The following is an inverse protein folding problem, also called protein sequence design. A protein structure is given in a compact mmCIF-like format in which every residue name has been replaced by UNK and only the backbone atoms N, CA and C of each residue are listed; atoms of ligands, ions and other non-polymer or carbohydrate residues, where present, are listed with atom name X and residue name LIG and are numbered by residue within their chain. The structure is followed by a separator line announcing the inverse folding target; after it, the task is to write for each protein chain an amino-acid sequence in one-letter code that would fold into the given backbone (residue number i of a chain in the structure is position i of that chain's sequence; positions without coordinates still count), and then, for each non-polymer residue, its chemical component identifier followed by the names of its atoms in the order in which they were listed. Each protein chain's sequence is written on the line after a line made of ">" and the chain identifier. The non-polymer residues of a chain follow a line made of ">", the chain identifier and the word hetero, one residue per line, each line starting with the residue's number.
data_IF_227877784598
#
_entry.id   IF_227877784598
#
_cell.length_a   1.000
_cell.length_b   1.000
_cell.length_c   1.000
_cell.angle_alpha   90.00
_cell.angle_beta   90.00
_cell.angle_gamma   90.00
#
_symmetry.space_group_name_H-M   'P 1'
#
loop_
_entity.id
_entity.type
_entity.pdbx_description
1 polymer ?
#
# COMPACT_ATOMS: atom_id res chain seq x y z
N UNK A 1 5.90 -4.60 -20.54
CA UNK A 1 6.35 -3.20 -19.80
C UNK A 1 5.71 -4.01 -18.39
N UNK A 2 6.87 -3.93 -17.12
CA UNK A 2 6.57 -4.26 -16.35
C UNK A 2 6.48 -2.90 -15.41
N UNK A 3 5.49 -3.33 -14.43
CA UNK A 3 4.64 -2.16 -13.27
C UNK A 3 4.63 -2.67 -11.86
N UNK A 4 5.73 -1.71 -11.68
CA UNK A 4 6.33 -2.28 -10.27
C UNK A 4 5.14 -0.83 -8.94
N UNK A 5 4.80 -1.96 -8.22
CA UNK A 5 3.65 -0.85 -7.31
C UNK A 5 4.63 -1.53 -6.16
N UNK A 6 3.99 -0.26 -4.87
CA UNK A 6 4.30 -0.75 -3.04
C UNK A 6 2.90 -0.94 -2.66
N UNK A 7 3.57 -0.77 -1.34
CA UNK A 7 2.64 -0.57 -0.40
C UNK A 7 1.14 -0.04 -0.34
N UNK A 8 1.32 1.00 -0.80
CA UNK A 8 0.12 1.68 -1.23
C UNK A 8 -0.64 1.71 -2.06
N UNK A 9 -0.76 0.56 -2.70
CA UNK A 9 -0.97 0.41 -3.82
C UNK A 9 -2.14 -0.68 -3.50
N UNK A 10 -1.79 -1.88 -2.34
CA UNK A 10 -2.23 -2.47 -1.11
C UNK A 10 -3.21 -2.24 -0.65
N UNK A 11 -3.04 -1.17 -0.03
CA UNK A 11 -4.51 -0.57 0.91
C UNK A 11 -4.57 0.66 -0.15
N UNK A 12 -4.68 0.92 -1.52
CA UNK A 12 -5.65 1.51 -1.78
C UNK A 12 -7.02 0.96 -2.25
N UNK A 13 -6.32 -0.62 -2.97
CA UNK A 13 -7.77 -1.81 -3.33
C UNK A 13 -8.40 -2.03 -1.84
N UNK A 14 -7.27 -2.62 -1.21
CA UNK A 14 -8.00 -2.76 0.24
C UNK A 14 -9.02 -2.32 1.49
N UNK A 15 -8.53 -0.96 1.13
CA UNK A 15 -9.45 0.28 1.98
C UNK A 15 -10.22 1.08 0.63
N UNK A 16 -10.22 0.63 -0.32
CA UNK A 16 -10.94 1.54 -0.71
C UNK A 16 -10.93 3.19 -1.27
N UNK A 17 -9.92 3.39 -1.37
CA UNK A 17 -9.20 4.42 -0.86
C UNK A 17 -9.48 5.44 -2.35
N UNK A 18 -9.19 6.42 -2.55
CA UNK A 18 -9.07 7.56 -3.45
C UNK A 18 -8.81 7.25 -4.90
N UNK A 19 -7.73 6.62 -5.13
CA UNK A 19 -7.38 6.06 -6.40
C UNK A 19 -7.74 4.76 -6.51
N UNK A 20 -8.58 3.74 -5.75
CA UNK A 20 -9.06 2.49 -6.23
C UNK A 20 -9.30 2.20 -7.58
N UNK A 21 -10.00 3.17 -8.26
CA UNK A 21 -10.53 2.67 -9.98
C UNK A 21 -9.19 2.55 -10.43
N UNK A 22 -8.23 3.34 -10.24
CA UNK A 22 -7.38 3.32 -11.32
C UNK A 22 -6.59 2.04 -10.64
N UNK A 23 -6.55 1.71 -9.37
CA UNK A 23 -5.93 0.51 -9.14
C UNK A 23 -6.24 -0.55 -9.92
N UNK A 24 -7.46 -0.50 -9.61
CA UNK A 24 -8.71 -1.81 -10.59
C UNK A 24 -8.17 -1.41 -11.65
N UNK A 25 -8.28 -0.79 -12.74
CA UNK A 25 -8.12 -0.74 -14.45
C UNK A 25 -6.36 -1.09 -14.39
N UNK A 26 -5.68 -0.92 -13.43
CA UNK A 26 -4.24 -1.50 -13.57
C UNK A 26 -4.40 -3.24 -13.32
N UNK A 27 -5.20 -3.89 -12.51
CA UNK A 27 -5.35 -4.90 -12.73
C UNK A 27 -6.58 -5.81 -13.59
N UNK A 28 -7.12 -4.76 -14.30
CA UNK A 28 -7.82 -5.68 -15.34
C UNK A 28 -6.55 -5.45 -16.40
N UNK A 29 -5.85 -4.67 -16.72
CA UNK A 29 -4.61 -4.56 -17.93
C UNK A 29 -3.68 -5.86 -17.52
N UNK A 30 -3.39 -6.03 -15.98
CA UNK A 30 -2.78 -7.38 -15.83
C UNK A 30 -3.72 -8.70 -16.23
N UNK A 31 -4.73 -8.29 -15.80
CA UNK A 31 -5.35 -9.76 -16.21
C UNK A 31 -5.50 -10.24 -17.90
N UNK A 32 -5.82 -9.03 -18.39
CA UNK A 32 -5.47 -8.94 -20.31
C UNK A 32 -4.03 -9.17 -20.69
N UNK A 33 -3.12 -9.28 -19.66
CA UNK A 33 -1.61 -9.56 -20.39
C UNK A 33 -1.46 -8.42 -20.98
N UNK A 34 -1.59 -7.39 -20.30
CA UNK A 34 -1.20 -6.30 -21.61
C UNK A 34 -0.17 -5.63 -20.57
N UNK A 35 0.35 -5.68 -19.13
CA UNK A 35 1.07 -5.50 -18.52
C UNK A 35 1.69 -6.43 -17.45
N UNK A 36 2.72 -6.43 -16.94
CA UNK A 36 3.02 -7.10 -16.10
C UNK A 36 2.87 -6.22 -14.54
N UNK A 37 2.22 -6.94 -13.36
CA UNK A 37 2.22 -6.13 -12.00
C UNK A 37 3.22 -6.83 -11.54
N UNK A 38 4.31 -6.11 -11.23
CA UNK A 38 5.42 -6.56 -10.42
C UNK A 38 5.52 -6.04 -8.84
N UNK A 39 5.40 -6.72 -7.67
CA UNK A 39 5.51 -6.25 -6.29
C UNK A 39 6.26 -7.29 -5.80
N UNK A 40 7.12 -5.74 -4.98
CA UNK A 40 7.96 -6.67 -3.50
C UNK A 40 7.27 -7.66 -2.51
N UNK A 41 7.97 -8.36 -2.47
CA UNK A 41 6.94 -9.39 -0.97
C UNK A 41 6.78 -8.36 -0.07
N UNK A 42 7.79 -7.72 0.82
CA UNK A 42 7.68 -6.71 1.75
C UNK A 42 6.01 -5.73 1.78
N UNK A 43 6.09 -4.99 0.46
CA UNK A 43 4.56 -4.73 0.38
C UNK A 43 3.36 -5.11 0.35
N UNK A 44 3.30 -6.68 0.37
CA UNK A 44 2.11 -7.36 1.16
C UNK A 44 2.41 -7.77 2.01
N UNK A 45 3.23 -7.64 2.94
CA UNK A 45 3.22 -8.09 4.60
C UNK A 45 3.29 -6.42 5.28
N UNK A 46 3.97 -5.17 4.99
CA UNK A 46 3.50 -4.06 5.58
C UNK A 46 2.02 -3.70 5.47
N UNK A 47 1.22 -3.77 5.11
CA UNK A 47 0.15 -3.31 5.25
C UNK A 47 -0.74 -3.82 6.77
N UNK A 48 -0.48 -5.45 7.00
CA UNK A 48 -0.24 -6.12 8.46
C UNK A 48 -0.25 -5.36 9.32
N UNK A 49 0.72 -4.52 9.40
CA UNK A 49 1.64 -3.68 10.38
C UNK A 49 0.41 -2.51 10.90
N UNK A 50 0.40 -1.93 9.12
CA UNK A 50 -0.30 -0.68 9.24
C UNK A 50 -1.64 -1.00 10.42
N UNK A 51 -2.12 -2.01 9.66
CA UNK A 51 -3.53 -2.61 10.25
C UNK A 51 -3.73 -3.19 11.73
N UNK A 52 -2.81 -3.87 12.13
CA UNK A 52 -1.99 -4.05 14.04
C UNK A 52 -2.64 -2.67 14.56
N UNK A 53 -1.73 -1.75 13.98
CA UNK A 53 -1.50 -0.20 14.74
C UNK A 53 -3.15 0.48 15.17
N UNK A 54 -3.45 0.30 13.61
CA UNK A 54 -5.34 1.14 13.42
C UNK A 54 -5.79 0.53 14.16
N UNK A 55 -5.91 -1.01 14.68
CA UNK A 55 -6.87 -1.82 15.00
C UNK A 55 -6.59 -1.24 16.53
N UNK A 56 -5.52 -1.21 17.10
CA UNK A 56 -5.17 -1.05 18.98
C UNK A 56 -5.62 0.51 18.97
N UNK A 57 -5.00 1.05 18.23
CA UNK A 57 -5.90 2.84 18.35
C UNK A 57 -7.21 2.66 18.22
N UNK A 58 -7.97 2.47 17.65
CA UNK A 58 -9.72 1.97 17.28
C UNK A 58 -10.18 0.92 18.58
N UNK A 59 -9.77 0.70 19.18
CA UNK A 59 -9.83 -0.33 20.29
C UNK A 59 -9.77 0.37 21.27
N UNK A 60 -8.59 1.16 21.73
CA UNK A 60 -8.35 2.22 23.04
C UNK A 60 -9.60 3.23 22.72
N UNK A 61 -9.51 3.57 21.75
CA UNK A 61 -10.97 4.71 21.14
C UNK A 61 -12.03 3.66 22.08
N UNK A 62 -12.93 2.74 21.34
CA UNK A 62 -13.67 2.13 21.51
C UNK A 62 -13.52 2.04 23.38
N UNK A 63 -12.70 1.40 23.56
CA UNK A 63 -12.91 1.15 25.21
C UNK A 63 -13.13 2.86 25.72
N UNK A 64 -12.27 3.74 25.37
CA UNK A 64 -12.37 4.88 26.05
C UNK A 64 -14.14 5.96 26.37
N UNK A 65 -14.18 5.48 25.03
CA UNK A 65 -15.60 6.29 24.26
C UNK A 65 -16.92 5.26 25.15
N UNK A 66 -16.91 4.20 25.30
CA UNK A 66 -17.92 3.24 26.13
C UNK A 66 -17.99 3.52 27.35
N UNK A 67 -16.72 3.82 28.42
CA UNK A 67 -16.80 4.47 29.94
C UNK A 67 -17.10 5.03 29.92
N UNK A 68 -17.09 6.44 28.83
CA UNK A 68 -17.49 7.77 29.03
C UNK A 68 -18.87 7.81 28.64
N UNK A 69 -19.46 7.23 27.44
CA UNK A 69 -21.14 6.36 28.14
C UNK A 69 -21.85 6.09 28.70
N UNK A 70 -21.10 5.01 29.47
CA UNK A 70 -21.32 4.47 30.62
C UNK A 70 -21.27 5.52 31.49
N UNK A 71 -20.67 6.33 32.20
CA UNK A 71 -20.84 7.80 33.00
C UNK A 71 -22.31 8.39 32.63
N UNK A 72 -21.97 8.91 31.21
CA UNK A 72 -23.41 9.75 30.74
C UNK A 72 -24.68 9.15 30.86
N UNK A 73 -24.95 8.15 30.44
CA UNK A 73 -25.87 6.89 30.65
C UNK A 73 -26.43 6.83 32.13
N UNK A 74 -25.60 7.33 33.28
CA UNK A 74 -26.34 7.30 34.49
C UNK A 74 -27.71 8.94 34.86
N UNK A 75 -27.23 9.53 33.92
CA UNK A 75 -27.98 10.75 34.24
C UNK A 75 -29.20 10.68 32.94
N UNK A 76 -30.37 10.44 33.70
CA UNK A 76 -31.80 10.56 32.67
C UNK A 76 -31.64 11.57 31.65
N UNK A 77 -31.44 12.13 31.50
CA UNK A 77 -31.89 13.33 30.31
C UNK A 77 -30.44 13.07 28.89
N UNK A 78 -29.98 12.28 28.99
CA UNK A 78 -29.19 12.39 28.01
C UNK A 78 -28.95 10.69 27.31
N UNK A 79 -30.01 9.75 27.61
CA UNK A 79 -30.80 7.92 27.22
C UNK A 79 -30.44 8.18 25.07
N UNK A 80 -31.05 8.78 24.84
CA UNK A 80 -31.01 8.54 23.60
C UNK A 80 -29.86 8.89 22.75
N UNK A 81 -29.02 10.03 22.97
CA UNK A 81 -27.57 10.85 22.76
C UNK A 81 -26.49 9.22 22.74
N UNK A 82 -26.42 8.92 24.25
CA UNK A 82 -25.92 7.89 24.77
C UNK A 82 -26.36 6.25 23.67
N UNK A 83 -27.55 6.24 22.98
CA UNK A 83 -27.58 5.37 22.20
C UNK A 83 -26.72 5.20 20.93
N UNK A 84 -27.00 6.33 20.35
CA UNK A 84 -26.55 7.21 18.83
C UNK A 84 -25.07 6.58 19.08
N UNK A 85 -24.25 7.11 19.90
CA UNK A 85 -22.59 6.85 19.91
C UNK A 85 -22.86 4.79 20.65
N UNK A 86 -23.15 4.48 21.21
CA UNK A 86 -23.10 2.73 21.14
C UNK A 86 -23.05 2.42 19.75
N UNK A 87 -24.02 3.09 18.90
CA UNK A 87 -24.44 2.47 17.27
C UNK A 87 -23.03 3.01 16.87
N UNK A 88 -22.08 3.92 17.19
CA UNK A 88 -20.99 4.36 16.07
C UNK A 88 -19.50 3.67 16.86
N UNK A 89 -19.35 3.26 18.19
CA UNK A 89 -18.61 1.90 18.78
C UNK A 89 -18.71 0.79 17.97
N UNK A 90 -20.12 0.34 17.98
CA UNK A 90 -20.07 -0.95 17.25
C UNK A 90 -19.44 -1.19 15.30
N UNK A 91 -20.14 0.30 15.06
CA UNK A 91 -19.83 0.70 14.18
C UNK A 91 -17.94 0.57 13.26
N UNK A 92 -17.44 1.32 14.24
CA UNK A 92 -15.50 1.48 14.04
C UNK A 92 -15.12 -0.17 14.28
N UNK A 93 -15.93 -0.88 14.89
CA UNK A 93 -15.20 -2.39 15.42
C UNK A 93 -15.77 -3.57 14.07
N UNK A 94 -16.63 -2.98 13.84
CA UNK A 94 -17.48 -3.94 12.18
C UNK A 94 -16.84 -3.56 11.25
N UNK A 95 -16.39 -1.90 11.17
CA UNK A 95 -15.69 -1.96 10.00
C UNK A 95 -14.31 -2.42 9.88
N UNK A 96 -13.60 -2.87 11.44
CA UNK A 96 -12.53 -3.44 11.21
C UNK A 96 -12.24 -4.98 10.29
N UNK A 97 -13.15 -5.69 10.65
CA UNK A 97 -13.36 -6.64 10.19
C UNK A 97 -13.21 -6.73 8.91
N UNK A 98 -14.28 -6.13 8.24
CA UNK A 98 -14.47 -6.15 7.10
C UNK A 98 -13.17 -5.56 6.01
N UNK A 99 -12.35 -4.06 6.94
CA UNK A 99 -11.45 -4.19 6.06
C UNK A 99 -10.67 -5.22 6.48
N UNK A 100 -9.95 -6.50 7.18
CA UNK A 100 -9.43 -7.12 7.58
C UNK A 100 -9.23 -8.23 6.48
N UNK A 101 -10.71 -8.32 6.22
CA UNK A 101 -11.37 -9.64 5.27
C UNK A 101 -10.87 -9.09 3.52
N UNK A 102 -11.23 -7.89 3.14
CA UNK A 102 -10.52 -7.01 2.23
C UNK A 102 -9.01 -7.10 1.60
N UNK A 103 -8.40 -6.66 2.99
CA UNK A 103 -7.07 -6.75 2.55
C UNK A 103 -6.30 -8.19 2.29
N UNK A 104 -6.82 -9.36 3.22
CA UNK A 104 -6.43 -10.86 2.94
C UNK A 104 -6.90 -11.34 1.49
N UNK A 105 -8.41 -10.51 0.87
CA UNK A 105 -9.01 -10.96 -0.32
C UNK A 105 -7.89 -10.69 -1.47
N UNK A 106 -7.32 -9.13 -1.28
CA UNK A 106 -6.53 -8.63 -2.03
C UNK A 106 -5.44 -8.94 -2.66
N UNK A 107 -4.81 -9.28 -1.20
CA UNK A 107 -3.39 -9.89 -0.78
C UNK A 107 -3.32 -11.54 -1.94
N UNK A 108 -4.64 -12.25 -2.11
CA UNK A 108 -4.96 -13.43 -2.14
C UNK A 108 -4.70 -13.15 -3.78
N UNK A 109 -5.53 -12.11 -4.13
CA UNK A 109 -5.65 -11.95 -5.68
C UNK A 109 -4.56 -11.70 -6.25
N UNK A 110 -3.71 -10.58 -5.43
CA UNK A 110 -2.51 -10.13 -6.05
C UNK A 110 -1.67 -11.34 -6.12
N UNK A 111 -0.88 -11.59 -5.38
CA UNK A 111 -0.30 -13.05 -4.68
C UNK A 111 -0.85 -14.35 -6.43
N UNK A 112 -1.80 -14.41 -6.73
CA UNK A 112 -1.92 -15.32 -7.84
C UNK A 112 -1.74 -14.47 -9.33
N UNK A 113 -1.97 -13.17 -9.69
CA UNK A 113 -1.66 -12.83 -10.67
C UNK A 113 -0.43 -11.62 -11.00
N UNK A 114 0.27 -11.46 -9.93
CA UNK A 114 1.13 -10.69 -10.13
C UNK A 114 2.48 -11.39 -9.59
N UNK A 115 3.47 -11.04 -10.24
CA UNK A 115 4.85 -11.48 -10.53
C UNK A 115 5.39 -11.08 -8.89
N UNK A 116 5.64 -11.60 -7.82
CA UNK A 116 6.46 -10.92 -6.41
C UNK A 116 8.04 -11.12 -6.67
N UNK A 117 8.47 -9.99 -6.16
CA UNK A 117 10.02 -10.07 -5.65
C UNK A 117 10.22 -10.70 -4.49
N UNK A 118 11.23 -11.91 -4.52
CA UNK A 118 10.84 -12.37 -2.80
C UNK A 118 12.11 -11.59 -2.04
N UNK A 119 12.51 -11.67 -0.66
CA UNK A 119 13.13 -10.87 0.17
C UNK A 119 14.33 -11.64 -0.04
N UNK A 120 15.58 -11.37 -0.13
CA UNK A 120 16.63 -12.52 -0.27
C UNK A 120 17.82 -11.44 0.80
N UNK A 121 18.93 -12.35 0.89
CA UNK A 121 19.89 -11.73 1.22
C UNK A 121 20.48 -10.22 0.40
N UNK A 122 20.97 -10.41 -0.71
CA UNK A 122 21.20 -9.19 -1.51
C UNK A 122 20.47 -7.87 -1.76
N UNK A 123 19.24 -8.27 -1.00
CA UNK A 123 18.00 -7.12 -1.38
C UNK A 123 18.22 -6.49 0.32
N UNK A 124 18.60 -7.41 0.82
CA UNK A 124 18.62 -6.83 2.65
C UNK A 124 19.71 -5.98 2.72
N UNK A 125 20.91 -6.31 1.95
CA UNK A 125 22.12 -6.03 2.35
C UNK A 125 22.39 -4.29 1.24
N UNK A 126 21.56 -4.84 0.15
CA UNK A 126 21.70 -3.53 -0.91
C UNK A 126 20.64 -2.17 -0.15
N UNK A 127 19.38 -2.60 0.56
CA UNK A 127 19.02 -1.92 1.15
C UNK A 127 19.22 -1.49 2.42
N UNK A 128 20.31 -2.05 3.27
CA UNK A 128 21.03 -1.39 4.21
C UNK A 128 22.08 -0.26 3.59
N UNK A 129 22.65 -0.07 2.48
CA UNK A 129 23.41 0.71 1.82
C UNK A 129 22.45 1.73 1.53
N UNK A 130 21.45 1.66 0.40
CA UNK A 130 20.51 2.92 0.00
C UNK A 130 20.24 3.67 1.56
N UNK A 131 19.78 2.91 2.67
CA UNK A 131 19.51 3.82 3.51
C UNK A 131 19.77 4.67 4.14
N UNK A 132 21.48 4.49 4.01
CA UNK A 132 23.04 5.36 4.23
C UNK A 132 22.86 6.56 3.10
N UNK A 133 22.60 5.72 1.85
CA UNK A 133 23.04 6.47 0.57
C UNK A 133 22.17 7.54 0.20
N UNK A 134 20.77 7.27 0.65
CA UNK A 134 19.37 8.11 -0.28
C UNK A 134 18.75 8.48 1.31
N UNK A 135 19.06 8.54 2.47
CA UNK A 135 18.47 8.76 2.85
C UNK A 135 17.15 8.59 3.58
N UNK A 136 16.64 6.97 3.17
CA UNK A 136 15.39 6.73 2.60
C UNK A 136 14.87 5.50 4.30
N UNK A 137 13.57 5.66 4.50
CA UNK A 137 13.25 4.74 5.68
C UNK A 137 13.69 3.00 5.18
N UNK A 138 13.67 2.98 6.50
CA UNK A 138 14.03 0.81 6.22
C UNK A 138 13.24 0.49 5.13
N UNK A 139 12.20 1.12 5.43
CA UNK A 139 10.69 0.28 4.62
C UNK A 139 10.94 0.72 3.03
N UNK A 140 11.16 1.80 2.68
CA UNK A 140 11.36 2.32 1.75
C UNK A 140 12.55 1.97 0.43
N UNK A 141 13.44 1.70 1.75
CA UNK A 141 14.66 1.13 1.18
C UNK A 141 14.96 -0.37 0.84
N UNK A 142 13.64 -0.90 1.41
CA UNK A 142 13.77 -2.85 0.82
C UNK A 142 13.11 -2.42 -0.17
N UNK A 143 11.62 -1.71 -0.22
CA UNK A 143 10.87 -2.00 -1.83
C UNK A 143 11.98 -1.28 -3.03
N UNK A 144 12.87 -0.24 -2.53
CA UNK A 144 13.60 0.14 -3.85
C UNK A 144 14.71 -1.10 -4.05
N UNK A 145 15.12 -1.29 -2.98
CA UNK A 145 16.06 -2.53 -3.06
C UNK A 145 16.15 -3.87 -4.04
N UNK A 146 14.60 -3.97 -3.57
CA UNK A 146 13.54 -5.19 -4.99
C UNK A 146 13.93 -4.54 -6.04
N UNK A 147 13.13 -3.71 -5.96
CA UNK A 147 12.64 -3.25 -7.45
C UNK A 147 14.35 -3.05 -7.98
N UNK A 148 15.40 -2.52 -7.47
CA UNK A 148 16.63 -2.21 -8.57
C UNK A 148 17.03 -3.84 -8.84
N UNK A 149 17.11 -4.43 -7.51
CA UNK A 149 17.46 -6.06 -7.69
C UNK A 149 16.61 -6.67 -8.95
N UNK A 150 15.57 -6.45 -9.22
CA UNK A 150 14.31 -7.07 -10.33
C UNK A 150 14.96 -6.50 -11.77
N UNK A 151 15.02 -5.01 -11.42
CA UNK A 151 15.38 -4.42 -12.85
C UNK A 151 17.05 -4.55 -13.20
N UNK A 152 17.76 -4.89 -12.75
CA UNK A 152 18.88 -5.30 -12.89
C UNK A 152 19.05 -6.67 -13.60
N UNK A 153 18.43 -7.30 -13.58
CA UNK A 153 18.26 -8.78 -14.24
C UNK A 153 17.64 -8.33 -15.68
N UNK A 154 16.72 -7.63 -15.89
CA UNK A 154 16.08 -7.70 -17.12
C UNK A 154 16.75 -6.70 -17.69
N UNK A 155 16.60 -6.96 -19.33
CA UNK A 155 17.54 -5.83 -20.06
C UNK A 155 16.50 -5.48 -21.30
N UNK A 156 15.05 -5.91 -21.10
CA UNK A 156 14.29 -5.35 -22.44
C UNK A 156 13.16 -4.84 -21.91
N UNK A 157 12.89 -3.28 -22.34
CA UNK A 157 11.14 -3.05 -21.91
C UNK A 157 10.88 -1.67 -21.08
N UNK A 158 10.20 -0.47 -21.52
CA UNK A 158 10.11 0.37 -20.49
C UNK A 158 9.29 -0.14 -19.60
N UNK A 159 10.07 0.08 -18.35
CA UNK A 159 9.58 -0.07 -16.98
C UNK A 159 8.58 0.93 -16.26
N UNK A 160 7.82 1.12 -15.77
CA UNK A 160 7.46 2.23 -14.25
C UNK A 160 7.26 1.43 -12.92
N UNK A 161 7.47 2.68 -12.69
CA UNK A 161 7.47 2.28 -10.92
C UNK A 161 5.96 3.58 -10.38
N UNK A 162 5.26 2.47 -9.51
CA UNK A 162 4.30 3.20 -9.13
C UNK A 162 4.06 3.30 -7.48
N UNK A 163 4.36 4.76 -7.51
CA UNK A 163 4.79 5.43 -6.01
C UNK A 163 4.32 6.49 -5.48
N UNK A 164 3.01 6.30 -4.29
CA UNK A 164 2.45 7.57 -3.84
C UNK A 164 3.70 8.82 -2.72
N UNK A 165 4.55 7.94 -2.22
CA UNK A 165 5.93 8.36 -1.42
C UNK A 165 6.59 9.38 -2.48
N UNK A 166 6.08 10.69 -2.87
CA UNK A 166 6.71 11.71 -3.76
C UNK A 166 8.18 12.29 -2.82
N UNK A 167 8.18 12.13 -1.39
CA UNK A 167 8.64 12.96 -0.26
C UNK A 167 10.16 12.15 -1.06
N UNK A 168 10.06 11.22 -0.04
CA UNK A 168 11.77 10.15 -0.24
C UNK A 168 11.87 9.21 -1.88
N UNK A 169 11.05 9.26 -2.92
CA UNK A 169 11.29 8.67 -4.16
C UNK A 169 11.38 9.92 -4.91
N UNK A 170 11.29 11.36 -4.60
CA UNK A 170 11.72 12.31 -5.68
C UNK A 170 12.67 13.43 -5.79
N UNK A 171 13.99 11.83 -5.02
CA UNK A 171 14.86 12.88 -5.07
C UNK A 171 15.76 12.74 -6.74
N UNK A 172 16.54 13.64 -7.14
CA UNK A 172 17.35 13.59 -8.84
C UNK A 172 18.25 11.76 -8.47
N UNK A 173 18.66 11.71 -7.58
CA UNK A 173 19.15 10.36 -7.50
C UNK A 173 18.54 9.04 -7.96
N UNK A 174 17.52 8.75 -7.00
CA UNK A 174 16.67 7.88 -7.26
C UNK A 174 15.85 7.83 -9.06
N UNK A 175 15.52 9.25 -8.79
CA UNK A 175 15.03 9.09 -10.47
C UNK A 175 15.66 8.54 -11.23
N UNK A 176 16.82 9.36 -11.12
CA UNK A 176 18.18 9.00 -12.23
C UNK A 176 18.72 7.85 -12.17
N UNK A 177 18.88 6.71 -11.51
CA UNK A 177 18.84 5.85 -10.81
C UNK A 177 17.92 4.74 -11.62
N UNK A 178 16.59 5.29 -11.63
CA UNK A 178 15.69 4.20 -12.17
C UNK A 178 15.86 4.73 -13.74
N UNK A 179 15.74 5.70 -14.07
CA UNK A 179 15.77 5.94 -15.83
C UNK A 179 16.89 5.15 -16.11
N UNK A 180 17.77 4.65 -15.49
CA UNK A 180 19.44 3.66 -16.36
C UNK A 180 18.88 2.67 -16.51
N UNK A 181 17.53 2.18 -15.50
CA UNK A 181 17.09 0.93 -15.87
C UNK A 181 15.60 1.10 -17.14
N UNK A 182 15.62 1.91 -17.68
CA UNK A 182 14.29 2.48 -18.24
C UNK A 182 13.37 2.38 -17.65
N UNK A 183 13.08 3.01 -16.28
CA UNK A 183 12.43 2.73 -15.05
C UNK A 183 11.71 4.19 -14.92
N UNK A 184 10.36 4.48 -15.28
CA UNK A 184 9.93 5.41 -14.80
C UNK A 184 9.27 6.12 -13.26
N UNK A 185 9.65 6.48 -12.68
CA UNK A 185 9.06 6.76 -11.29
C UNK A 185 7.44 7.26 -11.64
N UNK A 186 6.52 7.52 -11.19
CA UNK A 186 4.78 8.11 -11.11
C UNK A 186 4.01 8.18 -9.71
N UNK A 187 3.73 9.21 -9.05
CA UNK A 187 3.66 9.42 -8.07
C UNK A 187 2.19 9.52 -7.75
N UNK A 188 1.15 9.04 -8.70
CA UNK A 188 -0.19 8.15 -8.42
C UNK A 188 -0.18 7.37 -9.81
N UNK A 189 -1.02 6.54 -9.15
CA UNK A 189 -2.17 5.45 -10.28
C UNK A 189 -2.87 6.04 -11.22
N UNK A 190 -3.63 6.77 -10.70
CA UNK A 190 -4.22 7.31 -12.22
C UNK A 190 -2.89 7.91 -12.88
N UNK A 191 -2.00 9.02 -12.49
CA UNK A 191 -1.19 8.95 -13.70
C UNK A 191 -0.28 8.29 -14.48
N UNK A 192 -0.04 6.81 -13.28
CA UNK A 192 0.43 5.95 -13.97
C UNK A 192 -0.33 5.21 -14.39
N UNK A 193 -1.61 4.85 -14.63
CA UNK A 193 -2.40 4.36 -15.42
C UNK A 193 -2.91 5.10 -17.11
N UNK A 194 -2.60 6.43 -16.84
CA UNK A 194 -2.67 7.22 -17.82
C UNK A 194 -1.14 7.17 -18.58
N UNK A 195 -0.24 6.80 -18.10
CA UNK A 195 1.38 6.68 -18.88
C UNK A 195 0.85 5.67 -19.58
N UNK A 196 0.53 4.08 -19.18
CA UNK A 196 0.55 2.73 -19.36
C UNK A 196 -0.56 2.69 -20.42
N UNK A 197 -1.55 3.12 -20.48
CA UNK A 197 -2.20 3.92 -21.86
C UNK A 197 -1.63 4.13 -22.93
N UNK A 198 -0.98 4.98 -22.85
CA UNK A 198 -0.22 5.75 -24.02
C UNK A 198 0.78 4.85 -24.61
N UNK A 199 1.63 3.78 -23.79
CA UNK A 199 2.37 2.91 -24.39
C UNK A 199 1.73 1.01 -24.67
N UNK A 200 0.80 0.93 -24.63
CA UNK A 200 -0.29 -0.11 -25.35
C UNK A 200 -1.07 -0.03 -26.46
#
# INVERSE_FOLDING_TARGET
>A
MNVYVETNFILELSLMQEQYESCLQLIELCRANKINLVIPAYSLVEPYEKMIRSERDRRTLSEKLENELKQLGRSQSYSEQVNLFRDLTSFLVRTQEDQKQRLQDTITQLVQLAEIIPLNEEIILAAISFQTELDLTPQDSIVYASVIGHLSNITDGNNCFLNRNSKDFGTPDIINSLASYNCRILFSFENGLGYIRSQI
#
